data_IF_066900616315
#
_entry.id   IF_066900616315
#
_cell.length_a   1.000
_cell.length_b   1.000
_cell.length_c   1.000
_cell.angle_alpha   90.00
_cell.angle_beta   90.00
_cell.angle_gamma   90.00
#
_symmetry.space_group_name_H-M   'P 1'
#
loop_
_entity.id
_entity.type
_entity.pdbx_description
1 polymer ?
#
# COMPACT_ATOMS: atom_id res chain seq x y z
N UNK A 1 41.16 11.16 3.43
CA UNK A 1 40.37 11.08 4.67
C UNK A 1 38.89 10.31 3.89
N UNK A 2 38.94 8.92 4.50
CA UNK A 2 38.28 7.78 4.29
C UNK A 2 36.51 8.39 5.32
N UNK A 3 35.44 8.79 4.10
CA UNK A 3 34.64 9.44 5.40
C UNK A 3 33.64 7.82 5.75
N UNK A 4 33.07 7.71 6.85
CA UNK A 4 32.11 6.66 7.22
C UNK A 4 30.91 7.72 7.49
N UNK A 5 30.15 7.75 6.01
CA UNK A 5 28.53 8.04 6.59
C UNK A 5 27.96 6.59 6.51
N UNK A 6 27.87 6.66 7.56
CA UNK A 6 26.99 4.95 8.00
C UNK A 6 25.69 5.98 8.16
N UNK A 7 24.55 6.41 7.67
CA UNK A 7 23.54 6.77 7.46
C UNK A 7 22.51 5.61 8.42
N UNK A 8 22.77 4.40 9.08
CA UNK A 8 22.14 3.58 9.30
C UNK A 8 20.57 3.35 8.96
N UNK A 9 20.20 2.47 7.96
CA UNK A 9 19.13 2.07 7.45
C UNK A 9 18.17 1.19 7.92
N UNK A 10 18.59 0.61 9.43
CA UNK A 10 17.92 0.23 10.73
C UNK A 10 17.14 1.61 11.32
N UNK A 11 17.72 2.33 11.36
CA UNK A 11 17.34 3.80 12.01
C UNK A 11 16.44 4.92 11.49
N UNK A 12 16.91 5.14 10.09
CA UNK A 12 15.62 5.34 9.10
C UNK A 12 14.24 4.87 8.47
N UNK A 13 14.72 3.11 8.81
CA UNK A 13 13.53 2.36 9.19
C UNK A 13 12.51 2.52 10.54
N UNK A 14 13.29 3.10 11.64
CA UNK A 14 12.40 3.38 12.66
C UNK A 14 12.20 4.73 12.98
N UNK A 15 13.08 5.68 12.13
CA UNK A 15 12.48 7.05 11.92
C UNK A 15 11.08 7.52 11.09
N UNK A 16 11.27 6.47 9.83
CA UNK A 16 9.64 6.78 9.54
C UNK A 16 8.89 5.97 9.86
N UNK A 17 8.85 4.96 10.86
CA UNK A 17 7.84 4.39 11.62
C UNK A 17 7.38 5.41 12.60
N UNK A 18 8.22 5.91 13.24
CA UNK A 18 7.91 6.93 14.53
C UNK A 18 7.22 8.23 13.63
N UNK A 19 7.69 8.53 12.53
CA UNK A 19 6.80 9.70 11.94
C UNK A 19 5.49 9.40 11.43
N UNK A 20 5.61 8.70 10.55
CA UNK A 20 4.27 7.54 10.10
C UNK A 20 3.76 6.40 10.72
N UNK A 21 3.09 6.77 11.34
CA UNK A 21 1.94 5.62 12.36
C UNK A 21 0.74 6.21 12.54
N UNK A 22 -0.40 5.09 13.09
CA UNK A 22 -1.03 5.39 14.16
C UNK A 22 -1.31 4.51 15.09
N UNK A 23 -2.33 4.56 15.71
CA UNK A 23 -2.98 3.50 16.79
C UNK A 23 -2.48 2.12 16.48
N UNK A 24 -2.61 1.80 15.63
CA UNK A 24 -2.95 0.24 14.86
C UNK A 24 -1.69 -0.03 13.79
N UNK A 25 -0.78 0.71 13.57
CA UNK A 25 0.61 -0.19 13.32
C UNK A 25 1.16 1.91 12.50
N UNK A 26 2.53 1.09 11.56
CA UNK A 26 2.78 1.81 10.75
C UNK A 26 1.81 2.16 9.39
N UNK A 27 2.35 3.45 8.63
CA UNK A 27 1.43 3.95 7.23
C UNK A 27 3.06 3.98 6.67
N UNK A 28 3.42 3.09 5.19
CA UNK A 28 4.42 2.87 4.90
C UNK A 28 3.96 4.36 3.80
N UNK A 29 4.81 5.04 2.89
CA UNK A 29 5.25 5.32 1.81
C UNK A 29 5.00 3.93 0.90
N UNK A 30 4.78 4.84 -0.60
CA UNK A 30 4.78 3.55 -1.64
C UNK A 30 5.83 3.08 -2.06
N UNK A 31 7.12 3.84 -1.83
CA UNK A 31 8.43 3.60 -2.00
C UNK A 31 9.15 2.57 -1.59
N UNK A 32 8.73 2.23 -0.25
CA UNK A 32 9.66 2.00 0.98
C UNK A 32 8.35 0.78 1.58
N UNK A 33 7.66 1.00 1.15
CA UNK A 33 6.08 -0.48 1.29
C UNK A 33 7.15 -1.95 1.46
N UNK A 34 6.93 -3.14 2.05
CA UNK A 34 7.25 -4.17 1.94
C UNK A 34 6.32 -4.92 0.47
N UNK A 35 5.18 -4.29 0.39
CA UNK A 35 4.48 -4.48 -0.92
C UNK A 35 3.68 -3.52 -0.96
N UNK A 36 3.25 -3.48 -2.22
CA UNK A 36 1.90 -2.24 -2.50
C UNK A 36 0.64 -2.46 -2.24
N UNK A 37 0.39 -3.65 -2.38
CA UNK A 37 -1.12 -4.57 -2.18
C UNK A 37 -1.78 -5.23 -1.80
N UNK A 38 -2.32 -5.28 -0.81
CA UNK A 38 -2.67 -6.62 0.28
C UNK A 38 -3.96 -6.56 -0.81
N UNK A 39 -4.08 -8.01 -0.83
CA UNK A 39 -5.51 -8.84 -1.43
C UNK A 39 -6.28 -9.67 -0.36
N UNK A 40 -6.63 -9.62 -0.05
CA UNK A 40 -7.64 -10.14 1.42
C UNK A 40 -9.04 -10.86 0.45
N UNK A 41 -8.79 -12.20 0.76
CA UNK A 41 -9.97 -13.02 0.44
C UNK A 41 -10.97 -13.12 1.82
N UNK A 42 -11.93 -12.88 1.71
CA UNK A 42 -12.71 -12.90 2.60
C UNK A 42 -14.06 -13.75 2.22
N UNK A 43 -13.86 -15.28 2.90
CA UNK A 43 -14.72 -16.22 3.22
C UNK A 43 -14.32 -17.18 2.27
N UNK A 44 -12.85 -17.72 2.18
CA UNK A 44 -12.53 -18.64 1.26
C UNK A 44 -13.30 -20.15 0.86
N UNK A 45 -13.98 -20.44 1.88
CA UNK A 45 -14.66 -21.24 1.72
C UNK A 45 -15.97 -21.04 0.49
N UNK A 46 -16.06 -20.21 -0.50
CA UNK A 46 -16.41 -19.94 -1.76
C UNK A 46 -15.62 -19.99 -2.89
N UNK A 47 -15.85 -21.06 -3.47
CA UNK A 47 -14.63 -20.86 -4.98
C UNK A 47 -14.66 -19.53 -5.46
N UNK A 48 -16.06 -18.89 -6.12
CA UNK A 48 -16.16 -17.52 -6.82
C UNK A 48 -15.01 -16.62 -6.03
N UNK A 49 -15.08 -16.63 -4.91
CA UNK A 49 -14.22 -15.74 -3.83
C UNK A 49 -12.60 -15.77 -4.47
N UNK A 50 -12.43 -16.95 -4.37
CA UNK A 50 -11.17 -17.05 -4.81
C UNK A 50 -10.70 -16.89 -6.26
N UNK A 51 -11.43 -17.51 -6.81
CA UNK A 51 -11.55 -17.19 -8.21
C UNK A 51 -11.10 -15.92 -8.91
N UNK A 52 -11.55 -14.99 -8.51
CA UNK A 52 -12.01 -13.57 -8.08
C UNK A 52 -10.31 -12.98 -8.00
N UNK A 53 -10.46 -13.62 -6.33
CA UNK A 53 -8.69 -12.78 -5.85
C UNK A 53 -7.63 -13.51 -6.76
N UNK A 54 -7.96 -14.75 -7.28
CA UNK A 54 -6.72 -15.07 -8.04
C UNK A 54 -6.01 -14.54 -9.84
N UNK A 55 -6.98 -14.14 -10.10
CA UNK A 55 -7.81 -13.36 -11.41
C UNK A 55 -6.99 -12.02 -11.13
N UNK A 56 -7.50 -11.37 -10.18
CA UNK A 56 -6.59 -10.04 -9.59
C UNK A 56 -5.13 -9.78 -9.38
N UNK A 57 -5.04 -10.65 -8.22
CA UNK A 57 -3.59 -11.35 -8.18
C UNK A 57 -3.22 -11.47 -9.38
N UNK A 58 -2.96 -12.57 -10.11
CA UNK A 58 -2.48 -12.46 -11.64
C UNK A 58 -2.24 -11.39 -12.63
N UNK A 59 -3.16 -10.90 -12.81
CA UNK A 59 -3.37 -9.28 -13.48
C UNK A 59 -2.49 -8.53 -12.72
N UNK A 60 -2.09 -8.53 -11.27
CA UNK A 60 -1.53 -7.17 -10.85
C UNK A 60 -0.09 -7.92 -10.88
N UNK A 61 0.08 -9.05 -10.92
CA UNK A 61 1.46 -10.03 -10.92
C UNK A 61 1.73 -9.18 -12.38
N UNK A 62 1.25 -10.15 -13.17
CA UNK A 62 1.72 -9.48 -14.78
C UNK A 62 1.89 -8.11 -14.98
N UNK A 63 1.46 -6.64 -14.42
CA UNK A 63 1.96 -5.41 -14.43
C UNK A 63 3.54 -5.27 -13.71
N UNK A 64 4.00 -6.64 -12.95
CA UNK A 64 5.11 -6.07 -12.03
C UNK A 64 4.60 -5.58 -11.04
N UNK A 65 3.34 -5.62 -10.25
CA UNK A 65 2.73 -5.24 -9.18
C UNK A 65 3.16 -6.04 -7.90
N UNK A 66 4.03 -5.69 -6.85
CA UNK A 66 3.91 -6.80 -5.67
C UNK A 66 2.77 -6.72 -4.81
N UNK A 67 2.49 -7.82 -4.57
CA UNK A 67 0.65 -7.93 -4.16
C UNK A 67 1.08 -9.20 -2.89
N UNK A 68 0.68 -8.88 -1.63
CA UNK A 68 0.11 -10.19 -0.54
C UNK A 68 -0.86 -10.15 -0.88
N UNK A 69 -0.72 -11.87 -0.86
CA UNK A 69 -2.07 -12.50 -1.35
C UNK A 69 -2.44 -13.31 0.29
N UNK A 70 -3.61 -12.59 1.13
CA UNK A 70 -4.35 -13.62 2.35
C UNK A 70 -5.75 -14.55 1.80
N UNK A 71 -5.06 -15.30 1.55
CA UNK A 71 -6.52 -16.78 1.07
C UNK A 71 -6.60 -17.40 2.75
N UNK A 72 -5.94 -17.47 3.57
CA UNK A 72 -6.21 -17.68 5.25
C UNK A 72 -8.21 -18.09 5.16
N UNK A 73 -8.01 -19.29 5.56
CA UNK A 73 -9.35 -19.13 6.47
C UNK A 73 -9.52 -18.80 7.75
N UNK A 74 -9.39 -17.57 8.26
CA UNK A 74 -9.60 -17.08 9.41
C UNK A 74 -10.83 -15.87 9.08
N UNK A 75 -10.59 -15.29 10.41
CA UNK A 75 -11.88 -14.23 10.32
C UNK A 75 -11.61 -12.80 9.58
N UNK A 76 -12.51 -12.37 9.13
CA UNK A 76 -12.29 -10.98 8.58
C UNK A 76 -11.32 -10.10 9.45
N UNK A 77 -11.97 -10.21 10.93
CA UNK A 77 -11.18 -9.16 11.99
C UNK A 77 -9.96 -9.30 12.23
N UNK A 78 -9.52 -10.87 12.13
CA UNK A 78 -8.05 -11.16 12.43
C UNK A 78 -7.41 -10.63 10.97
N UNK A 79 -7.76 -11.02 9.92
CA UNK A 79 -7.11 -10.42 8.74
C UNK A 79 -7.00 -9.07 8.80
N UNK A 80 -7.99 -8.08 9.04
CA UNK A 80 -7.68 -6.88 9.37
C UNK A 80 -6.98 -6.25 10.03
N UNK A 81 -6.57 -6.98 11.24
CA UNK A 81 -5.85 -6.35 12.20
C UNK A 81 -4.06 -6.86 11.52
N UNK A 82 -3.73 -7.55 11.03
CA UNK A 82 -2.81 -8.22 10.66
C UNK A 82 -2.35 -7.47 9.52
N UNK A 83 -3.37 -6.64 8.75
CA UNK A 83 -3.35 -6.11 7.69
C UNK A 83 -3.18 -4.78 7.71
N UNK A 84 -3.40 -4.20 9.26
CA UNK A 84 -3.38 -2.92 9.76
C UNK A 84 -1.96 -2.98 10.38
N UNK A 85 -1.71 -4.10 10.93
CA UNK A 85 -0.57 -3.89 11.78
C UNK A 85 0.85 -3.90 10.58
N UNK A 86 0.78 -4.46 9.16
CA UNK A 86 1.74 -4.66 8.47
C UNK A 86 1.51 -3.22 7.77
N UNK A 87 0.60 -2.45 7.75
CA UNK A 87 0.75 -1.13 7.32
C UNK A 87 0.95 -0.74 5.81
N UNK A 88 0.48 -1.87 4.87
CA UNK A 88 0.59 -1.95 3.20
C UNK A 88 -0.73 -0.77 2.76
N UNK A 89 -0.18 0.24 1.62
CA UNK A 89 -0.50 1.43 1.50
C UNK A 89 -1.83 1.44 0.97
N UNK A 90 -2.31 0.24 0.00
CA UNK A 90 -3.49 0.11 -0.50
C UNK A 90 -4.04 -1.47 -0.17
N UNK A 91 -4.98 -1.64 0.16
CA UNK A 91 -5.95 -2.89 0.39
C UNK A 91 -6.90 -3.33 -0.40
N UNK A 92 -7.16 -4.56 -1.14
CA UNK A 92 -8.14 -4.92 -1.49
C UNK A 92 -9.09 -5.97 -1.07
N UNK A 93 -10.08 -5.70 -0.55
CA UNK A 93 -11.00 -6.61 0.04
C UNK A 93 -11.84 -7.08 -1.34
N UNK A 94 -11.68 -8.36 -1.06
CA UNK A 94 -12.76 -9.43 -1.79
C UNK A 94 -14.01 -9.96 -0.92
N UNK A 95 -15.26 -9.72 -1.45
CA UNK A 95 -16.24 -10.35 -0.49
C UNK A 95 -17.39 -11.14 -1.37
N UNK A 96 -17.55 -11.81 -0.40
CA UNK A 96 -18.97 -12.73 -1.48
C UNK A 96 -20.41 -11.77 -0.97
N UNK A 97 -20.18 -10.88 -0.46
CA UNK A 97 -21.32 -9.72 -0.19
C UNK A 97 -21.34 -8.67 -1.39
N UNK A 98 -19.98 -8.28 -2.32
CA UNK A 98 -19.66 -6.87 -3.32
C UNK A 98 -19.67 -7.98 -4.74
N UNK A 99 -18.81 -9.37 -4.86
CA UNK A 99 -18.58 -9.90 -6.16
C UNK A 99 -20.14 -10.56 -6.70
N UNK A 100 -21.02 -10.49 -6.18
CA UNK A 100 -22.36 -10.61 -7.46
C UNK A 100 -22.52 -9.24 -7.75
N UNK A 101 -22.18 -8.25 -7.39
CA UNK A 101 -22.28 -6.78 -8.36
C UNK A 101 -20.99 -6.29 -9.17
N UNK A 102 -20.31 -7.20 -9.02
CA UNK A 102 -18.82 -7.35 -10.08
C UNK A 102 -18.05 -6.09 -9.02
N UNK A 103 -17.95 -5.85 -7.84
CA UNK A 103 -17.42 -4.84 -7.04
C UNK A 103 -16.51 -5.58 -6.19
N UNK A 104 -15.33 -4.90 -6.25
CA UNK A 104 -14.36 -4.77 -5.21
C UNK A 104 -14.00 -3.50 -4.03
N UNK A 105 -13.68 -3.45 -2.63
CA UNK A 105 -13.45 -2.52 -1.99
C UNK A 105 -12.18 -2.45 -1.44
N UNK A 106 -11.76 -1.67 -2.57
CA UNK A 106 -10.68 -1.16 -2.00
C UNK A 106 -10.41 0.31 -0.69
N UNK A 107 -9.39 -0.10 0.10
CA UNK A 107 -8.93 0.29 1.17
C UNK A 107 -7.66 0.96 1.23
N UNK A 108 -7.34 3.00 1.35
CA UNK A 108 -6.44 3.30 1.46
C UNK A 108 -5.99 3.28 3.15
N UNK A 109 -4.91 3.04 2.77
CA UNK A 109 -3.41 3.11 4.49
C UNK A 109 -3.99 4.56 4.90
N UNK A 110 -3.45 5.21 4.12
CA UNK A 110 -3.45 6.99 4.35
C UNK A 110 -4.18 7.59 4.49
N UNK A 111 -5.40 7.15 4.16
CA UNK A 111 -6.73 7.82 3.92
C UNK A 111 -7.59 7.24 5.12
N UNK A 112 -7.48 7.87 6.40
CA UNK A 112 -8.21 6.77 7.21
C UNK A 112 -9.99 6.87 6.78
N UNK A 113 -10.40 6.04 6.88
CA UNK A 113 -12.14 6.08 5.97
C UNK A 113 -12.47 6.07 4.74
N UNK A 114 -11.65 6.52 3.87
CA UNK A 114 -12.28 6.30 2.49
C UNK A 114 -12.04 5.09 1.95
N UNK A 115 -12.82 4.54 1.73
CA UNK A 115 -13.07 3.06 0.97
C UNK A 115 -13.94 3.40 -0.23
N UNK A 116 -13.25 2.30 -1.63
CA UNK A 116 -13.42 2.55 -2.98
C UNK A 116 -14.30 1.63 -3.14
N UNK A 117 -15.32 1.11 -4.22
CA UNK A 117 -16.11 0.47 -4.95
C UNK A 117 -15.35 0.38 -6.27
N UNK A 118 -15.37 -0.85 -6.55
CA UNK A 118 -14.01 -0.62 -8.04
C UNK A 118 -14.51 -1.90 -8.80
N UNK A 119 -14.78 -1.59 -9.78
CA UNK A 119 -15.17 -2.89 -10.75
C UNK A 119 -13.99 -4.01 -10.77
N UNK A 120 -13.92 -5.17 -10.54
CA UNK A 120 -13.25 -6.42 -11.10
C UNK A 120 -11.95 -6.17 -12.19
N UNK A 121 -13.32 -5.88 -13.39
CA UNK A 121 -12.65 -5.51 -14.65
C UNK A 121 -11.44 -4.41 -14.68
N UNK A 122 -11.78 -3.52 -13.78
CA UNK A 122 -10.81 -2.33 -13.64
C UNK A 122 -10.03 -2.45 -12.62
N UNK A 123 -10.17 -3.39 -11.38
CA UNK A 123 -8.95 -3.01 -10.59
C UNK A 123 -7.61 -3.34 -10.51
N UNK A 124 -7.22 -4.15 -11.44
CA UNK A 124 -5.94 -3.88 -11.38
C UNK A 124 -5.25 -2.57 -12.00
N UNK A 125 -5.74 -2.20 -13.12
CA UNK A 125 -5.33 -0.62 -13.50
C UNK A 125 -5.78 0.29 -13.09
N UNK A 126 -6.70 0.36 -11.90
CA UNK A 126 -7.07 1.39 -10.67
C UNK A 126 -5.44 1.07 -10.08
N UNK A 127 -5.45 -0.24 -9.16
CA UNK A 127 -4.22 -0.24 -8.47
C UNK A 127 -3.16 0.59 -8.96
N UNK A 128 -2.33 0.12 -10.86
CA UNK A 128 -1.75 0.80 -10.94
C UNK A 128 -1.45 1.73 -10.95
N UNK A 129 -3.02 2.43 -11.49
CA UNK A 129 -2.63 3.84 -11.58
C UNK A 129 -2.27 5.03 -10.09
N UNK A 130 -3.12 4.17 -8.80
CA UNK A 130 -2.66 4.53 -7.60
C UNK A 130 -1.45 4.70 -7.48
N UNK A 131 -0.55 3.46 -7.63
CA UNK A 131 0.76 3.60 -7.38
C UNK A 131 1.28 4.62 -8.03
N UNK A 132 1.24 4.23 -9.28
CA UNK A 132 2.45 5.56 -10.54
C UNK A 132 2.29 7.10 -9.92
N UNK A 133 1.12 7.59 -9.24
CA UNK A 133 0.45 8.77 -8.67
C UNK A 133 0.95 8.43 -7.26
N UNK A 134 1.15 7.74 -6.45
CA UNK A 134 1.75 7.57 -5.29
C UNK A 134 3.31 8.20 -5.26
N UNK A 135 4.07 6.91 -6.61
CA UNK A 135 5.57 7.25 -6.73
C UNK A 135 5.82 8.52 -6.93
N UNK A 136 5.01 9.40 -8.13
CA UNK A 136 5.26 10.71 -8.42
C UNK A 136 5.27 11.23 -7.33
N UNK A 137 4.20 11.21 -6.88
CA UNK A 137 3.80 12.87 -5.96
C UNK A 137 4.99 12.39 -4.38
N UNK A 138 5.99 11.39 -4.39
CA UNK A 138 7.18 11.07 -3.82
C UNK A 138 8.03 11.91 -4.36
N UNK A 139 8.24 11.70 -5.37
CA UNK A 139 9.41 12.41 -6.33
C UNK A 139 9.41 14.19 -6.27
N UNK A 140 7.90 14.50 -6.43
CA UNK A 140 7.65 15.65 -6.54
C UNK A 140 8.00 16.79 -5.40
N UNK A 141 7.68 15.46 -4.07
CA UNK A 141 7.91 16.40 -2.61
C UNK A 141 9.59 16.26 -2.35
N UNK A 142 10.42 15.33 -2.84
CA UNK A 142 11.94 15.27 -2.81
C UNK A 142 12.51 16.50 -3.22
N UNK A 143 11.73 16.85 -4.64
CA UNK A 143 12.34 18.19 -5.49
C UNK A 143 12.18 19.23 -4.66
N UNK A 144 11.07 19.61 -3.93
CA UNK A 144 10.57 20.80 -3.39
C UNK A 144 11.72 20.82 -2.69
N UNK A 145 11.77 19.51 -1.51
CA UNK A 145 12.43 19.74 -0.39
C UNK A 145 13.63 20.39 -0.93
N UNK A 146 14.46 19.74 -1.57
CA UNK A 146 15.69 20.49 -2.02
C UNK A 146 15.96 21.37 -2.97
N UNK A 147 14.92 22.27 -3.39
CA UNK A 147 15.14 23.68 -3.69
C UNK A 147 15.06 24.33 -2.10
N UNK A 148 13.93 23.99 -1.49
CA UNK A 148 13.73 24.62 -0.42
C UNK A 148 15.32 24.70 0.84
N UNK A 149 15.91 23.80 0.57
CA UNK A 149 17.57 23.42 1.12
C UNK A 149 18.91 24.32 0.35
N UNK A 150 18.29 24.57 -0.62
CA UNK A 150 19.65 25.29 -1.69
C UNK A 150 19.51 26.63 -1.36
N UNK A 151 17.65 27.19 -1.13
CA UNK A 151 17.59 28.42 -0.59
C UNK A 151 18.06 29.17 0.81
N UNK A 152 17.66 28.02 1.69
CA UNK A 152 18.34 28.27 2.88
C UNK A 152 19.53 28.36 3.36
N UNK A 153 20.79 27.41 2.30
CA UNK A 153 21.63 27.71 2.07
C UNK A 153 22.57 28.67 1.68
N UNK A 154 22.08 29.47 0.69
CA UNK A 154 22.14 30.84 0.36
C UNK A 154 21.57 31.70 1.05
N UNK A 155 20.61 32.05 1.74
CA UNK A 155 20.65 32.48 2.44
C UNK A 155 21.01 33.01 3.73
N UNK A 156 22.15 32.32 4.45
CA UNK A 156 23.08 32.17 5.14
C UNK A 156 24.66 32.21 5.29
N UNK A 157 24.78 32.54 3.82
CA UNK A 157 25.92 33.30 3.63
C UNK A 157 26.29 34.08 2.65
#
# INVERSE_FOLDING_TARGET
MMGCYGIGVGRLMSSVMEVRNDNKGPIWPMSISPWHVQLIALQTNKSEVIAAADKIYNDLTLMDIEVLFDDRDDRPGVKFADADLLGIPLRINISNRHLPSGMVEFQYRAKKGESAFVPIAQAANQAKKFIETALRDIDDQADRLTEKTQEQFKCNN
#
